data_IF_485915014800
#
_entry.id   IF_485915014800
#
_cell.length_a   1.000
_cell.length_b   1.000
_cell.length_c   1.000
_cell.angle_alpha   90.00
_cell.angle_beta   90.00
_cell.angle_gamma   90.00
#
_symmetry.space_group_name_H-M   'P 1'
#
loop_
_entity.id
_entity.type
_entity.pdbx_description
1 polymer ?
#
# COMPACT_ATOMS: atom_id res chain seq x y z
N UNK A 1 20.82 -11.23 -14.04
CA UNK A 1 20.11 -11.89 -13.34
C UNK A 1 19.13 -10.52 -12.60
N UNK A 2 18.14 -10.07 -12.74
CA UNK A 2 17.66 -8.86 -12.08
C UNK A 2 16.68 -9.97 -10.99
N UNK A 3 17.22 -9.52 -10.07
CA UNK A 3 16.95 -9.80 -8.39
C UNK A 3 14.82 -9.20 -8.22
N UNK A 4 14.04 -10.05 -8.76
CA UNK A 4 13.23 -10.01 -8.49
C UNK A 4 13.27 -9.73 -6.75
N UNK A 5 11.87 -8.79 -6.55
CA UNK A 5 12.04 -8.35 -5.27
C UNK A 5 10.79 -9.48 -4.92
N UNK A 6 10.10 -10.20 -5.86
CA UNK A 6 9.10 -11.27 -5.38
C UNK A 6 9.82 -12.29 -5.14
N UNK A 7 9.46 -12.91 -3.80
CA UNK A 7 10.15 -14.14 -3.03
C UNK A 7 10.91 -13.36 -1.83
N UNK A 8 11.45 -12.34 -1.67
CA UNK A 8 11.52 -11.94 -0.81
C UNK A 8 10.74 -12.22 0.63
N UNK A 9 11.65 -12.79 2.03
CA UNK A 9 10.55 -12.73 2.66
C UNK A 9 9.93 -10.92 3.70
N UNK A 10 8.95 -11.08 4.31
CA UNK A 10 8.43 -9.87 4.28
C UNK A 10 8.79 -9.26 5.81
N UNK A 11 9.34 -10.20 6.37
CA UNK A 11 9.84 -9.68 8.03
C UNK A 11 8.78 -9.41 8.87
N UNK A 12 7.38 -9.93 8.69
CA UNK A 12 6.53 -8.91 9.37
C UNK A 12 6.29 -7.46 8.71
N UNK A 13 6.44 -6.90 7.55
CA UNK A 13 6.49 -6.13 6.83
C UNK A 13 4.48 -5.72 6.61
N UNK A 14 3.94 -6.41 7.02
CA UNK A 14 2.25 -6.22 6.38
C UNK A 14 1.73 -6.58 7.95
N UNK A 15 0.32 -6.25 7.58
CA UNK A 15 -1.24 -6.41 8.42
C UNK A 15 -2.38 -6.39 7.69
N UNK A 16 -2.83 -7.98 7.71
CA UNK A 16 -4.41 -8.32 7.12
C UNK A 16 -4.71 -9.34 8.37
N UNK A 17 -6.07 -9.46 8.12
CA UNK A 17 -6.81 -10.40 8.97
C UNK A 17 -6.19 -11.62 9.42
N UNK A 18 -6.21 -12.39 8.52
CA UNK A 18 -5.75 -13.86 8.34
C UNK A 18 -5.11 -14.27 7.36
N UNK A 19 -3.69 -14.59 7.46
CA UNK A 19 -2.85 -15.25 6.48
C UNK A 19 -3.70 -16.77 6.02
N UNK A 20 -4.53 -17.31 6.77
CA UNK A 20 -4.73 -18.55 6.59
C UNK A 20 -5.86 -18.34 5.20
N UNK A 21 -6.21 -17.64 4.93
CA UNK A 21 -7.02 -17.78 4.12
C UNK A 21 -6.24 -17.48 2.29
N UNK A 22 -5.15 -17.60 2.53
CA UNK A 22 -4.14 -16.90 1.57
C UNK A 22 -4.62 -18.03 0.23
N UNK A 23 -4.59 -19.32 0.62
CA UNK A 23 -5.04 -20.47 -0.83
C UNK A 23 -6.19 -20.43 -1.12
N UNK A 24 -7.30 -20.16 -0.08
CA UNK A 24 -8.59 -19.68 -0.70
C UNK A 24 -8.86 -18.10 -2.34
N UNK A 25 -7.56 -17.41 -1.33
CA UNK A 25 -7.34 -15.82 -2.42
C UNK A 25 -6.94 -16.15 -3.55
N UNK A 26 -5.85 -17.41 -3.16
CA UNK A 26 -4.98 -17.69 -4.79
C UNK A 26 -6.20 -18.53 -5.86
N UNK A 27 -6.88 -19.18 -5.40
CA UNK A 27 -8.10 -19.48 -6.47
C UNK A 27 -8.84 -18.70 -7.32
N UNK A 28 -9.12 -17.69 -6.14
CA UNK A 28 -10.00 -16.44 -6.88
C UNK A 28 -9.10 -15.53 -7.61
N UNK A 29 -7.62 -14.87 -6.99
CA UNK A 29 -7.14 -14.51 -8.32
C UNK A 29 -7.00 -15.59 -9.45
N UNK A 30 -6.33 -16.68 -9.55
CA UNK A 30 -6.41 -16.85 -10.65
C UNK A 30 -7.86 -17.23 -11.30
N UNK A 31 -9.30 -17.49 -10.60
CA UNK A 31 -10.61 -17.39 -11.68
C UNK A 31 -10.10 -15.65 -12.26
N UNK A 32 -10.17 -14.69 -11.64
CA UNK A 32 -9.93 -13.25 -11.78
C UNK A 32 -8.82 -12.91 -12.88
N UNK A 33 -7.57 -13.59 -13.24
CA UNK A 33 -6.99 -13.35 -14.12
C UNK A 33 -7.87 -13.75 -15.48
N UNK A 34 -8.69 -14.75 -15.45
CA UNK A 34 -9.03 -15.12 -16.99
C UNK A 34 -9.50 -14.30 -17.40
N UNK A 35 -11.13 -13.33 -16.39
CA UNK A 35 -11.85 -12.22 -16.74
C UNK A 35 -11.14 -10.97 -16.65
N UNK A 36 -9.51 -10.91 -16.74
CA UNK A 36 -8.95 -9.58 -17.17
C UNK A 36 -7.89 -10.00 -18.17
N UNK A 37 -8.47 -10.32 -19.06
CA UNK A 37 -7.36 -10.60 -20.64
C UNK A 37 -6.63 -9.51 -20.68
N UNK A 38 -6.92 -8.05 -20.76
CA UNK A 38 -6.32 -7.11 -21.30
C UNK A 38 -5.12 -6.90 -20.30
N UNK A 39 -5.04 -6.83 -19.24
CA UNK A 39 -3.74 -6.89 -17.97
C UNK A 39 -3.11 -8.11 -18.13
N UNK A 40 -3.58 -8.78 -18.25
CA UNK A 40 -2.73 -10.60 -18.81
C UNK A 40 -2.31 -10.20 -19.50
N UNK A 41 -2.35 -9.66 -20.69
CA UNK A 41 -2.01 -9.32 -22.55
C UNK A 41 -0.42 -8.64 -22.21
N UNK A 42 -1.06 -7.48 -21.11
CA UNK A 42 -0.16 -6.57 -20.75
C UNK A 42 1.10 -7.15 -19.84
N UNK A 43 1.17 -7.95 -18.99
CA UNK A 43 1.94 -8.56 -18.26
C UNK A 43 2.57 -9.41 -18.77
N UNK A 44 2.00 -10.53 -19.70
CA UNK A 44 2.98 -11.35 -20.72
C UNK A 44 3.84 -10.32 -21.81
N UNK A 45 3.18 -9.53 -22.15
CA UNK A 45 3.91 -8.65 -23.26
C UNK A 45 5.97 -7.97 -22.64
N UNK A 46 5.28 -7.39 -21.15
CA UNK A 46 5.87 -6.38 -21.16
C UNK A 46 7.11 -7.40 -19.99
N UNK A 47 6.68 -8.10 -18.98
CA UNK A 47 7.17 -9.14 -18.16
C UNK A 47 8.96 -9.38 -18.12
N UNK A 48 9.47 -9.05 -19.37
CA UNK A 48 10.51 -9.58 -19.83
C UNK A 48 11.28 -8.27 -19.70
N UNK A 49 10.87 -7.44 -20.05
CA UNK A 49 11.40 -5.93 -20.13
C UNK A 49 11.31 -5.03 -18.69
N UNK A 50 11.21 -5.71 -17.95
CA UNK A 50 10.52 -4.87 -16.26
C UNK A 50 10.18 -2.98 -16.33
N UNK A 51 9.34 -2.95 -17.26
CA UNK A 51 9.51 -1.41 -17.56
C UNK A 51 8.97 -0.46 -16.50
N UNK A 52 8.28 -1.10 -15.13
CA UNK A 52 8.45 -0.74 -14.07
C UNK A 52 9.37 -1.08 -12.85
N UNK A 53 10.58 -1.18 -13.58
CA UNK A 53 12.06 -1.52 -12.88
C UNK A 53 12.42 0.10 -12.06
N UNK A 54 12.35 0.00 -10.54
CA UNK A 54 12.87 1.34 -10.07
C UNK A 54 11.81 2.07 -9.66
N UNK A 55 10.43 1.98 -10.30
CA UNK A 55 8.97 1.81 -9.69
C UNK A 55 8.86 1.64 -7.96
N UNK A 56 8.68 2.53 -7.28
CA UNK A 56 7.89 2.51 -5.81
C UNK A 56 6.28 2.58 -5.61
N UNK A 57 5.49 2.27 -5.82
CA UNK A 57 4.07 2.38 -5.88
C UNK A 57 3.51 1.62 -4.83
N UNK A 58 3.30 3.00 -4.12
CA UNK A 58 1.85 3.55 -3.03
C UNK A 58 0.73 3.28 -3.65
N UNK A 59 0.09 1.94 -3.11
CA UNK A 59 -1.32 2.06 -3.61
C UNK A 59 -2.32 2.01 -2.39
N UNK A 60 -3.44 3.49 -2.32
CA UNK A 60 -4.29 3.45 -1.55
C UNK A 60 -5.77 3.12 -2.60
N UNK A 61 -6.09 1.79 -2.64
CA UNK A 61 -7.20 1.59 -3.36
C UNK A 61 -8.18 0.14 -2.91
N UNK A 62 -9.33 0.34 -3.31
CA UNK A 62 -10.38 -1.21 -2.47
C UNK A 62 -9.20 -2.66 -2.77
N UNK A 63 -9.05 -3.46 -1.83
CA UNK A 63 -8.03 -4.54 -1.43
C UNK A 63 -8.73 -5.52 -1.78
N UNK A 64 -9.14 -5.84 -3.18
CA UNK A 64 -9.78 -6.83 -3.77
C UNK A 64 -9.52 -7.64 -4.61
N UNK A 65 -9.73 -8.87 -4.98
CA UNK A 65 -9.48 -9.99 -5.80
C UNK A 65 -9.12 -9.04 -7.48
N UNK A 66 -9.47 -8.57 -8.01
CA UNK A 66 -8.94 -7.76 -8.75
C UNK A 66 -7.80 -6.97 -9.12
N UNK A 67 -8.00 -6.24 -7.75
CA UNK A 67 -7.03 -5.09 -7.30
C UNK A 67 -5.77 -6.10 -7.12
N UNK A 68 -5.39 -7.39 -6.55
CA UNK A 68 -4.91 -8.56 -5.96
C UNK A 68 -4.10 -8.43 -7.38
N UNK A 69 -4.62 -9.10 -8.58
CA UNK A 69 -4.58 -9.28 -10.14
C UNK A 69 -3.44 -7.83 -10.49
N UNK A 70 -3.83 -6.79 -10.03
CA UNK A 70 -3.17 -5.21 -10.67
C UNK A 70 -1.89 -5.25 -9.85
N UNK A 71 -1.68 -5.64 -8.48
CA UNK A 71 -0.47 -5.52 -7.64
C UNK A 71 0.35 -6.75 -8.05
N UNK A 72 -0.08 -7.67 -8.41
CA UNK A 72 0.97 -8.52 -9.13
C UNK A 72 1.67 -8.42 -10.22
N UNK A 73 0.48 -7.79 -11.14
CA UNK A 73 1.05 -7.48 -12.81
C UNK A 73 2.17 -6.41 -12.03
N UNK A 74 2.12 -5.27 -11.16
CA UNK A 74 2.60 -4.49 -11.65
C UNK A 74 4.03 -4.89 -10.73
N UNK A 75 4.17 -5.58 -9.79
CA UNK A 75 5.29 -6.81 -9.53
C UNK A 75 6.13 -7.70 -10.66
N UNK A 76 5.44 -8.10 -11.18
CA UNK A 76 5.67 -8.83 -12.58
C UNK A 76 6.17 -8.09 -13.70
N UNK A 77 6.00 -6.83 -13.50
CA UNK A 77 6.84 -5.81 -14.48
C UNK A 77 7.33 -5.04 -13.94
N UNK A 78 8.24 -5.60 -12.82
CA UNK A 78 9.34 -4.88 -12.07
C UNK A 78 9.11 -3.10 -10.37
N UNK A 79 7.59 -3.32 -10.65
CA UNK A 79 7.78 -2.66 -9.53
C UNK A 79 7.58 -2.73 -7.85
N UNK A 80 8.16 -2.24 -7.25
CA UNK A 80 8.50 -2.27 -6.13
C UNK A 80 6.80 -2.01 -5.53
N UNK A 81 6.30 -2.65 -4.27
CA UNK A 81 4.80 -2.34 -4.11
C UNK A 81 4.31 -2.26 -2.54
N UNK A 82 3.40 -1.31 -2.32
CA UNK A 82 3.05 -1.30 -1.30
C UNK A 82 1.31 -1.02 -1.38
N UNK A 83 0.40 -1.38 -0.22
CA UNK A 83 -0.81 -1.66 -0.54
C UNK A 83 -1.98 -1.52 0.78
N UNK A 84 -2.39 -0.46 0.80
CA UNK A 84 -3.79 -0.02 1.75
C UNK A 84 -5.09 0.08 0.92
N UNK A 85 -6.16 -0.51 1.46
CA UNK A 85 -7.70 -0.01 1.10
C UNK A 85 -7.69 1.35 1.09
N UNK A 86 -8.48 1.82 0.24
CA UNK A 86 -9.42 2.91 0.54
C UNK A 86 -9.93 3.41 0.79
N UNK A 87 -11.24 2.26 1.92
CA UNK A 87 -11.93 2.01 2.53
C UNK A 87 -12.23 1.04 3.46
N UNK A 88 -12.51 1.13 4.68
CA UNK A 88 -12.86 0.59 5.80
C UNK A 88 -13.58 -0.73 5.75
N UNK A 89 -14.46 -0.76 4.43
CA UNK A 89 -15.31 -1.78 4.65
C UNK A 89 -14.59 -3.63 3.19
N UNK A 90 -14.01 -2.44 2.51
CA UNK A 90 -13.74 -3.43 1.11
C UNK A 90 -13.31 -3.91 0.72
N UNK A 91 -12.31 -4.16 1.27
CA UNK A 91 -10.91 -5.17 1.65
C UNK A 91 -12.11 -6.36 1.42
N UNK A 92 -11.36 -7.41 1.03
CA UNK A 92 -11.21 -8.83 0.81
C UNK A 92 -10.55 -9.55 1.12
N UNK A 93 -10.52 -10.17 2.75
CA UNK A 93 -9.46 -10.22 3.46
C UNK A 93 -8.57 -11.75 2.65
N UNK A 94 -8.98 -12.39 2.23
CA UNK A 94 -8.97 -13.26 1.05
C UNK A 94 -7.48 -12.95 0.39
N UNK A 95 -8.22 -11.82 -0.32
CA UNK A 95 -7.02 -11.27 -1.41
C UNK A 95 -5.83 -10.81 -0.78
N UNK A 96 -5.72 -9.93 0.21
CA UNK A 96 -4.65 -9.48 1.17
C UNK A 96 -4.10 -10.55 1.41
N UNK A 97 -4.52 -11.76 2.16
CA UNK A 97 -3.89 -12.35 2.44
C UNK A 97 -3.02 -13.53 1.40
N UNK A 98 -3.78 -13.66 0.14
CA UNK A 98 -2.84 -14.13 -1.07
C UNK A 98 -1.43 -13.33 -1.32
N UNK A 99 -2.40 -11.74 -1.58
CA UNK A 99 -0.91 -11.03 -1.96
C UNK A 99 0.31 -10.64 -1.12
N UNK A 100 -0.02 -11.31 0.20
CA UNK A 100 0.92 -11.63 1.45
C UNK A 100 1.52 -12.29 1.16
N UNK A 101 1.13 -13.41 1.21
CA UNK A 101 2.00 -14.55 1.03
C UNK A 101 2.81 -14.96 -0.30
N UNK A 102 1.58 -14.36 -1.38
CA UNK A 102 2.38 -14.22 -2.75
C UNK A 102 2.19 -15.95 -3.14
N UNK A 103 3.09 -15.72 -4.48
CA UNK A 103 2.83 -17.91 -4.99
C UNK A 103 3.49 -18.37 -5.01
N UNK A 104 4.80 -17.90 -3.95
CA UNK A 104 6.46 -18.67 -3.78
C UNK A 104 6.36 -18.97 -2.64
N UNK A 105 5.87 -18.04 -1.51
CA UNK A 105 5.56 -18.28 -0.06
C UNK A 105 4.70 -18.95 0.61
N UNK A 106 4.30 -18.92 2.01
CA UNK A 106 3.59 -19.86 2.63
C UNK A 106 3.07 -18.82 3.98
N UNK A 107 2.17 -19.05 4.54
CA UNK A 107 1.66 -18.04 5.64
C UNK A 107 2.76 -18.11 6.62
N UNK A 108 3.64 -18.90 7.05
CA UNK A 108 4.82 -18.78 7.73
C UNK A 108 5.95 -17.94 7.15
N UNK A 109 5.96 -18.48 6.33
CA UNK A 109 7.49 -17.44 5.22
C UNK A 109 6.19 -16.53 3.76
N UNK A 110 6.06 -15.71 4.62
CA UNK A 110 5.09 -14.62 2.85
C UNK A 110 6.13 -13.94 2.06
N UNK A 111 6.44 -14.12 1.05
CA UNK A 111 7.30 -13.69 -0.09
C UNK A 111 6.22 -12.55 -0.95
N UNK A 112 5.08 -12.35 -0.93
CA UNK A 112 4.77 -11.39 -1.58
C UNK A 112 4.54 -10.15 -2.23
N UNK A 113 3.65 -9.09 -1.99
CA UNK A 113 3.67 -7.74 -1.92
C UNK A 113 2.81 -7.26 -0.30
N UNK A 114 3.71 -6.11 0.48
CA UNK A 114 2.81 -6.01 1.82
C UNK A 114 1.83 -4.93 1.44
N UNK A 115 0.98 -5.53 2.61
CA UNK A 115 -0.59 -5.03 2.23
C UNK A 115 -0.52 -4.80 4.04
N UNK A 116 -1.62 -3.57 4.05
CA UNK A 116 -1.66 -2.83 5.44
C UNK A 116 -3.55 -2.89 5.22
N UNK A 117 -3.90 -3.78 5.41
CA UNK A 117 -5.74 -3.93 4.95
C UNK A 117 -6.50 -4.63 5.51
N UNK A 118 -7.77 -4.98 5.96
CA UNK A 118 -8.66 -5.58 6.35
C UNK A 118 -10.00 -4.76 6.26
N UNK A 119 -11.22 -5.80 6.42
CA UNK A 119 -12.08 -6.03 6.64
C UNK A 119 -12.53 -5.18 7.97
N UNK A 120 -13.09 -4.35 8.11
CA UNK A 120 -13.89 -3.33 9.39
C UNK A 120 -12.96 -2.72 10.27
N UNK A 121 -11.93 -2.54 9.45
CA UNK A 121 -10.73 -1.37 10.06
C UNK A 121 -12.01 -0.05 11.20
N UNK A 122 -11.42 0.27 12.00
CA UNK A 122 -11.52 1.62 12.95
C UNK A 122 -11.05 2.66 11.77
N UNK A 123 -11.54 4.00 12.13
CA UNK A 123 -10.91 5.00 11.73
C UNK A 123 -9.10 5.03 11.55
N UNK A 124 -8.92 5.04 13.42
CA UNK A 124 -7.95 4.75 13.24
C UNK A 124 -6.68 3.95 12.60
N UNK A 125 -7.43 2.23 12.43
CA UNK A 125 -6.28 1.76 11.73
C UNK A 125 -6.60 2.16 10.36
N UNK A 126 -7.31 2.52 10.18
CA UNK A 126 -7.61 3.11 8.59
C UNK A 126 -5.93 3.86 8.19
N UNK A 127 -6.25 4.88 9.36
CA UNK A 127 -5.50 6.05 9.00
C UNK A 127 -3.65 5.57 9.06
N UNK A 128 -3.74 4.60 10.24
CA UNK A 128 -2.66 3.43 10.07
C UNK A 128 -2.12 3.11 9.47
N UNK A 129 -2.81 2.62 8.74
CA UNK A 129 -2.45 1.49 7.46
C UNK A 129 -2.12 2.37 6.43
N UNK A 130 -2.70 3.82 6.23
CA UNK A 130 -2.30 4.63 4.96
C UNK A 130 -0.86 4.96 5.30
N UNK A 131 -0.54 5.41 6.87
CA UNK A 131 0.46 5.47 7.01
C UNK A 131 1.54 4.62 6.80
N UNK A 132 1.65 3.47 7.33
CA UNK A 132 2.58 2.31 7.09
C UNK A 132 3.06 2.28 5.58
N UNK A 133 1.87 2.03 4.90
CA UNK A 133 2.33 1.73 2.76
C UNK A 133 3.12 3.40 2.53
N UNK A 134 2.80 4.35 3.32
CA UNK A 134 4.07 5.66 2.76
C UNK A 134 5.41 5.65 3.24
N UNK A 135 5.51 4.22 4.32
CA UNK A 135 6.61 4.24 4.88
C UNK A 135 7.58 3.02 4.49
N UNK A 136 8.28 3.14 3.59
CA UNK A 136 9.30 2.38 3.33
C UNK A 136 10.15 2.08 4.23
N UNK A 137 10.70 0.22 4.45
CA UNK A 137 11.65 0.10 4.93
C UNK A 137 13.10 0.90 4.88
N UNK A 138 13.52 1.41 3.86
CA UNK A 138 15.00 2.12 3.63
C UNK A 138 14.66 3.77 4.44
N UNK A 139 13.69 4.19 4.53
CA UNK A 139 13.18 5.47 4.94
C UNK A 139 13.19 6.49 3.68
N UNK A 140 13.27 6.17 2.69
CA UNK A 140 12.92 6.91 1.24
C UNK A 140 11.23 7.18 0.90
N UNK A 141 10.22 6.52 0.98
CA UNK A 141 9.11 6.18 0.84
C UNK A 141 8.77 5.75 -0.79
N UNK A 142 7.56 6.25 -1.39
CA UNK A 142 7.02 5.61 -2.67
C UNK A 142 7.78 7.00 -3.64
N UNK A 143 8.11 6.71 -5.43
CA UNK A 143 7.77 7.85 -6.04
C UNK A 143 6.71 7.76 -6.72
N UNK A 144 5.62 6.84 -6.73
CA UNK A 144 4.63 6.86 -7.31
C UNK A 144 3.22 6.45 -6.42
N UNK A 145 1.95 7.30 -6.27
CA UNK A 145 1.22 6.92 -5.93
C UNK A 145 -0.72 6.53 -6.47
N UNK A 146 -0.77 5.43 -6.38
CA UNK A 146 -2.10 5.22 -6.93
C UNK A 146 -3.08 5.34 -5.93
N UNK A 147 -3.53 6.36 -5.84
CA UNK A 147 -4.71 6.90 -4.61
C UNK A 147 -5.95 7.32 -5.15
N UNK A 148 -7.07 5.90 -4.48
CA UNK A 148 -8.50 6.41 -5.10
C UNK A 148 -9.19 7.03 -3.73
N UNK A 149 -9.65 8.08 -3.99
CA UNK A 149 -10.42 9.18 -3.21
C UNK A 149 -9.34 10.32 -2.32
N UNK A 150 -7.89 10.46 -2.41
CA UNK A 150 -6.88 11.13 -2.52
C UNK A 150 -6.05 11.29 -1.04
N UNK A 151 -6.70 9.92 -0.12
CA UNK A 151 -6.03 9.71 1.35
C UNK A 151 -4.82 9.83 1.66
N UNK A 152 -4.09 9.20 0.77
CA UNK A 152 -2.68 9.00 1.02
C UNK A 152 -2.15 10.18 0.75
N UNK A 153 -2.62 10.94 -0.31
CA UNK A 153 -2.03 11.85 -1.01
C UNK A 153 -2.48 13.33 0.04
N UNK A 154 -3.81 13.41 0.78
CA UNK A 154 -3.82 14.34 1.96
C UNK A 154 -2.96 14.28 2.83
N UNK A 155 -2.67 12.97 3.10
CA UNK A 155 -1.68 12.81 4.30
C UNK A 155 -0.40 13.53 4.09
N UNK A 156 0.32 13.44 2.93
CA UNK A 156 1.85 13.50 2.45
C UNK A 156 1.66 15.07 2.14
N UNK A 157 -0.04 15.05 1.76
CA UNK A 157 0.16 17.43 1.59
C UNK A 157 0.07 17.80 3.01
N UNK A 158 -0.75 17.58 3.74
CA UNK A 158 -0.97 17.69 5.23
C UNK A 158 0.18 17.93 6.02
N UNK A 159 0.72 16.39 5.80
CA UNK A 159 2.67 16.39 6.54
C UNK A 159 3.36 17.83 6.33
N UNK A 160 3.39 17.45 4.79
CA UNK A 160 4.37 19.18 4.49
C UNK A 160 4.34 20.24 5.21
N UNK A 161 2.92 20.54 4.97
CA UNK A 161 2.11 21.98 5.44
C UNK A 161 2.54 22.03 7.17
N UNK A 162 2.40 20.96 7.63
CA UNK A 162 2.64 21.17 9.32
C UNK A 162 4.35 21.14 9.75
N UNK A 163 5.07 20.48 8.76
CA UNK A 163 6.51 20.43 9.01
C UNK A 163 6.81 21.78 8.98
N UNK A 164 6.31 23.00 7.41
CA UNK A 164 6.58 23.96 7.32
C UNK A 164 6.00 24.97 8.17
N UNK A 165 5.26 24.49 9.13
CA UNK A 165 4.50 24.96 9.88
C UNK A 165 5.21 25.02 11.31
N UNK A 166 5.55 24.02 11.82
CA UNK A 166 6.61 23.32 12.59
C UNK A 166 5.20 23.24 14.00
N UNK A 167 4.21 22.98 14.02
CA UNK A 167 3.22 22.58 14.56
C UNK A 167 1.91 22.12 14.09
N UNK A 168 0.93 21.01 14.20
CA UNK A 168 0.03 20.10 14.17
C UNK A 168 -1.33 21.12 14.70
N UNK A 169 -2.59 21.34 14.32
CA UNK A 169 -3.34 21.67 15.30
C UNK A 169 -3.83 20.80 16.38
N UNK A 170 -4.44 21.16 17.10
CA UNK A 170 -5.01 20.15 18.45
C UNK A 170 -5.77 19.16 17.59
N UNK A 171 -5.89 17.85 17.99
CA UNK A 171 -6.82 17.17 17.38
C UNK A 171 -8.19 17.35 17.98
N UNK A 172 -8.24 17.44 19.07
CA UNK A 172 -9.49 18.33 20.20
C UNK A 172 -10.45 18.82 19.49
N UNK A 173 -9.49 20.02 18.38
CA UNK A 173 -10.45 21.19 17.81
C UNK A 173 -10.70 20.87 16.56
N UNK A 174 -10.71 19.41 15.80
CA UNK A 174 -11.27 19.21 14.83
C UNK A 174 -12.51 18.97 14.80
N UNK A 175 -13.13 19.62 13.68
CA UNK A 175 -14.76 19.64 13.36
C UNK A 175 -15.30 18.14 13.13
N UNK A 176 -14.69 16.69 12.90
CA UNK A 176 -15.09 15.44 13.06
C UNK A 176 -14.03 14.63 13.31
N UNK A 177 -14.54 13.58 13.75
CA UNK A 177 -13.72 12.36 14.02
C UNK A 177 -12.60 11.91 13.22
N UNK A 178 -12.84 12.16 12.17
CA UNK A 178 -11.84 11.26 11.35
C UNK A 178 -10.61 12.72 10.91
N UNK A 179 -10.93 13.75 10.73
CA UNK A 179 -10.11 14.58 11.04
C UNK A 179 -9.22 14.73 12.18
N UNK A 180 -9.82 14.27 13.36
CA UNK A 180 -9.36 14.40 14.67
C UNK A 180 -8.29 13.00 14.20
N UNK A 181 -7.86 12.31 14.03
CA UNK A 181 -7.11 11.01 13.68
C UNK A 181 -6.28 11.69 12.64
N UNK A 182 -6.78 12.34 11.88
CA UNK A 182 -5.37 12.46 10.64
C UNK A 182 -4.15 13.21 11.56
N UNK A 183 -4.69 14.23 12.58
CA UNK A 183 -4.29 15.65 13.35
C UNK A 183 -3.32 14.89 14.20
N UNK A 184 -3.90 13.79 14.90
CA UNK A 184 -3.29 12.73 15.76
C UNK A 184 -1.96 11.85 15.10
N UNK A 185 -2.28 11.75 14.24
CA UNK A 185 -1.23 10.99 13.47
C UNK A 185 -0.12 11.99 12.83
N UNK A 186 -0.61 13.15 12.68
CA UNK A 186 0.11 13.85 11.81
C UNK A 186 1.22 14.37 13.05
N UNK A 187 0.42 14.88 14.21
CA UNK A 187 0.94 15.20 15.11
C UNK A 187 2.20 14.55 15.77
N UNK A 188 1.60 13.59 15.62
CA UNK A 188 2.98 11.78 16.24
C UNK A 188 4.12 11.89 15.65
N UNK A 189 3.80 12.16 13.84
CA UNK A 189 4.80 11.67 12.91
C UNK A 189 5.83 13.22 13.00
N UNK A 190 5.22 14.46 12.98
CA UNK A 190 6.18 15.56 13.21
C UNK A 190 7.26 15.48 15.14
N UNK A 191 6.46 14.65 15.72
CA UNK A 191 7.86 14.38 16.90
C UNK A 191 8.36 13.51 16.37
N UNK A 192 8.28 12.63 15.54
CA UNK A 192 8.92 11.40 15.48
C UNK A 192 9.96 12.08 14.04
N UNK A 193 9.62 12.82 13.28
CA UNK A 193 10.93 12.72 12.13
C UNK A 193 10.06 14.41 11.11
N UNK A 194 10.78 15.69 12.12
CA UNK A 194 10.31 16.85 11.33
C UNK A 194 10.62 17.05 9.67
N UNK A 195 11.21 16.09 9.21
CA UNK A 195 10.98 16.16 8.24
C UNK A 195 10.74 15.13 7.22
N UNK A 196 10.31 13.88 7.21
CA UNK A 196 9.68 12.78 7.17
C UNK A 196 8.92 13.16 6.11
N UNK A 197 7.69 14.02 5.67
CA UNK A 197 6.67 14.11 4.55
C UNK A 197 7.34 15.20 3.95
N UNK A 198 7.94 16.00 4.09
CA UNK A 198 8.74 16.88 2.57
C UNK A 198 9.80 16.20 2.40
N UNK A 199 10.81 14.95 2.97
CA UNK A 199 11.97 14.04 2.01
C UNK A 199 10.91 12.98 0.95
N UNK A 200 9.86 12.50 1.57
CA UNK A 200 8.77 12.12 0.50
C UNK A 200 8.42 12.46 -0.25
N UNK A 201 8.05 14.13 -0.51
CA UNK A 201 7.07 14.73 -1.49
C UNK A 201 7.76 14.89 -2.50
N UNK A 202 9.69 15.14 -2.00
CA UNK A 202 10.47 15.48 -3.01
C UNK A 202 10.61 13.93 -3.84
N UNK A 203 10.43 13.08 -3.21
CA UNK A 203 10.87 11.45 -4.05
C UNK A 203 9.08 11.75 -4.83
N UNK A 204 8.41 11.92 -4.86
CA UNK A 204 7.22 11.89 -5.40
C UNK A 204 7.06 11.97 -6.77
N UNK A 205 7.21 11.25 -7.95
CA UNK A 205 7.23 11.58 -9.08
C UNK A 205 5.60 11.83 -9.89
N UNK A 206 4.88 10.83 -9.47
CA UNK A 206 3.42 11.21 -10.00
C UNK A 206 2.76 10.31 -8.90
N UNK A 207 1.16 11.21 -8.94
CA UNK A 207 -0.25 10.86 -8.11
C UNK A 207 -0.89 10.43 -9.08
N UNK A 208 -1.72 9.35 -9.37
CA UNK A 208 -3.20 9.03 -10.17
C UNK A 208 -4.69 8.38 -9.86
#
# INVERSE_FOLDING_TARGET
MTDSTYGTPLDGDFKVADLSLADFGRKEIELAEVEMPGLMAVREEYRREQPLAGARITGSLHMTIQTAVLIETLVDLGAEVRWASCNIFSTQDHAAAAVVVGRDGTPEDPRGAPVFAWKGETLEEYWWCTEQVLRWPDGDGPNMILDDGGDATLVVHKGVEYERIGAVPDPESADNEELAVILALLKRSLGEDPQRWTKMAEGIQGVT
#
